data_IF_477073635085
#
_entry.id   IF_477073635085
#
_cell.length_a   1.000
_cell.length_b   1.000
_cell.length_c   1.000
_cell.angle_alpha   90.00
_cell.angle_beta   90.00
_cell.angle_gamma   90.00
#
_symmetry.space_group_name_H-M   'P 1'
#
loop_
_entity.id
_entity.type
_entity.pdbx_description
1 polymer ?
#
# COMPACT_ATOMS: atom_id res chain seq x y z
N UNK A 1 8.64 -57.70 30.05
CA UNK A 1 7.92 -56.37 30.33
C UNK A 1 7.92 -56.38 31.69
N UNK A 2 6.60 -56.96 32.23
CA UNK A 2 6.37 -56.96 33.60
C UNK A 2 7.12 -57.06 34.82
N UNK A 3 8.18 -58.44 34.78
CA UNK A 3 8.88 -58.40 35.34
C UNK A 3 10.37 -57.22 35.40
N UNK A 4 10.59 -56.74 35.06
CA UNK A 4 11.55 -55.78 34.70
C UNK A 4 11.11 -54.34 35.48
N UNK A 5 9.89 -53.98 35.38
CA UNK A 5 9.10 -53.27 35.99
C UNK A 5 8.74 -53.50 37.48
N UNK A 6 8.59 -54.98 37.77
CA UNK A 6 8.80 -54.99 38.86
C UNK A 6 9.91 -54.79 39.99
N UNK A 7 10.75 -55.31 39.20
CA UNK A 7 12.55 -55.19 39.45
C UNK A 7 13.03 -53.96 39.70
N UNK A 8 12.40 -52.88 38.84
CA UNK A 8 13.01 -51.06 38.87
C UNK A 8 12.09 -50.57 39.57
N UNK A 9 10.59 -51.12 40.64
CA UNK A 9 10.24 -50.26 41.31
C UNK A 9 10.22 -50.77 42.79
N UNK A 10 10.56 -52.16 43.14
CA UNK A 10 11.40 -52.72 44.21
C UNK A 10 12.32 -52.11 44.27
N UNK A 11 13.64 -51.21 43.83
CA UNK A 11 14.98 -50.95 43.50
C UNK A 11 14.33 -48.84 43.64
N UNK A 12 13.31 -49.03 43.95
CA UNK A 12 12.92 -47.39 44.76
C UNK A 12 12.40 -46.11 42.95
N UNK A 13 12.18 -46.44 42.27
CA UNK A 13 11.94 -45.78 41.20
C UNK A 13 10.35 -45.88 41.09
N UNK A 14 9.72 -44.73 41.36
CA UNK A 14 8.69 -44.66 41.78
C UNK A 14 7.51 -43.87 40.29
N UNK A 15 8.90 -43.39 39.57
CA UNK A 15 8.29 -42.72 38.52
C UNK A 15 7.67 -43.47 36.89
N UNK A 16 6.78 -43.82 36.67
CA UNK A 16 6.50 -44.40 35.51
C UNK A 16 6.49 -43.95 34.27
N UNK A 17 7.05 -42.40 34.01
CA UNK A 17 8.03 -42.44 32.62
C UNK A 17 9.17 -42.67 31.95
N UNK A 18 9.55 -43.25 31.05
CA UNK A 18 10.69 -43.79 30.76
C UNK A 18 11.85 -42.53 30.76
N UNK A 19 13.07 -43.19 31.22
CA UNK A 19 14.07 -42.08 31.62
C UNK A 19 14.40 -41.53 29.85
N UNK A 20 15.05 -40.18 30.23
CA UNK A 20 15.69 -39.55 29.06
C UNK A 20 16.33 -39.97 27.84
N UNK A 21 15.82 -40.35 27.58
CA UNK A 21 16.81 -41.52 26.18
C UNK A 21 17.99 -40.80 25.27
N UNK A 22 19.06 -41.63 25.63
CA UNK A 22 20.15 -40.64 24.67
C UNK A 22 20.06 -40.40 23.40
N UNK A 23 19.36 -39.43 22.66
CA UNK A 23 19.09 -39.26 21.62
C UNK A 23 20.36 -39.45 20.64
N UNK A 24 19.53 -38.98 19.17
CA UNK A 24 20.88 -38.62 18.68
C UNK A 24 22.09 -37.90 18.80
N UNK A 25 23.27 -37.77 18.42
CA UNK A 25 23.91 -36.83 18.97
C UNK A 25 23.95 -35.51 18.11
N UNK A 26 23.89 -34.28 18.45
CA UNK A 26 23.21 -32.75 17.65
C UNK A 26 25.00 -32.98 17.26
N UNK A 27 24.40 -32.28 15.51
CA UNK A 27 25.58 -32.02 14.70
C UNK A 27 26.30 -30.64 15.28
N UNK A 28 25.41 -30.08 16.07
CA UNK A 28 25.91 -29.26 16.76
C UNK A 28 26.56 -28.96 17.95
N UNK A 29 27.66 -28.87 17.72
CA UNK A 29 28.91 -28.98 19.08
C UNK A 29 28.93 -27.34 19.36
N UNK A 30 29.47 -27.11 20.73
CA UNK A 30 29.77 -25.85 21.64
C UNK A 30 30.89 -25.17 20.51
N UNK A 31 32.14 -25.99 20.25
CA UNK A 31 33.25 -25.31 19.36
C UNK A 31 32.82 -25.05 18.49
N UNK A 32 31.85 -25.61 17.41
CA UNK A 32 31.35 -25.01 16.49
C UNK A 32 30.74 -23.51 16.66
N UNK A 33 30.15 -23.58 17.79
CA UNK A 33 29.07 -22.71 17.69
C UNK A 33 30.29 -21.78 17.94
N UNK A 34 31.25 -21.53 18.62
CA UNK A 34 31.99 -20.78 19.27
C UNK A 34 32.87 -20.03 17.97
N UNK A 35 32.96 -20.85 16.75
CA UNK A 35 34.35 -20.68 16.02
C UNK A 35 32.72 -19.96 14.64
N UNK A 36 31.74 -20.21 14.69
CA UNK A 36 31.02 -19.15 14.07
C UNK A 36 30.63 -17.95 14.36
N UNK A 37 30.64 -18.02 15.78
CA UNK A 37 30.49 -16.54 16.72
C UNK A 37 31.41 -15.45 16.15
N UNK A 38 33.31 -16.29 16.15
CA UNK A 38 33.76 -15.62 16.21
C UNK A 38 34.04 -14.80 14.67
N UNK A 39 33.79 -15.41 13.93
CA UNK A 39 34.12 -14.83 12.16
C UNK A 39 32.51 -13.70 11.93
N UNK A 40 31.56 -14.29 12.75
CA UNK A 40 29.82 -13.44 12.50
C UNK A 40 30.52 -12.15 13.22
N UNK A 41 31.52 -11.64 14.72
CA UNK A 41 32.06 -10.77 15.10
C UNK A 41 32.76 -10.17 14.36
N UNK A 42 33.78 -10.81 13.57
CA UNK A 42 35.04 -10.22 12.26
C UNK A 42 34.14 -9.77 11.14
N UNK A 43 33.30 -10.58 10.80
CA UNK A 43 32.49 -9.44 9.90
C UNK A 43 30.94 -10.19 9.45
N UNK A 44 30.35 -8.57 10.51
CA UNK A 44 28.88 -8.93 10.79
C UNK A 44 27.96 -8.93 8.92
N UNK A 45 28.72 -8.68 7.68
CA UNK A 45 27.80 -8.38 6.34
C UNK A 45 28.35 -10.03 6.19
N UNK A 46 28.47 -10.88 6.64
CA UNK A 46 28.85 -12.32 6.05
C UNK A 46 27.65 -12.73 5.34
N UNK A 47 27.29 -13.23 4.43
CA UNK A 47 26.24 -14.51 3.98
C UNK A 47 26.23 -15.68 4.78
N UNK A 48 24.85 -16.11 4.74
CA UNK A 48 25.20 -17.84 4.62
C UNK A 48 26.33 -18.48 3.66
N UNK A 49 26.11 -17.93 2.34
CA UNK A 49 27.00 -18.73 1.78
C UNK A 49 28.79 -18.30 1.64
N UNK A 50 28.93 -17.47 1.99
CA UNK A 50 30.36 -17.25 2.43
C UNK A 50 30.81 -18.00 3.65
N UNK A 51 29.58 -17.97 4.24
CA UNK A 51 29.81 -19.00 5.86
C UNK A 51 30.19 -20.18 5.26
N UNK A 52 29.54 -20.90 4.31
CA UNK A 52 29.42 -22.34 4.22
C UNK A 52 30.58 -22.30 3.35
N UNK A 53 31.23 -21.72 2.43
CA UNK A 53 32.53 -22.37 1.90
C UNK A 53 33.71 -21.90 3.09
N UNK A 54 33.42 -21.20 3.96
CA UNK A 54 34.36 -21.31 5.17
C UNK A 54 34.46 -22.34 6.17
N UNK A 55 33.29 -23.03 6.03
CA UNK A 55 33.04 -24.84 6.35
C UNK A 55 32.29 -25.55 6.04
N UNK A 56 33.51 -25.57 5.18
CA UNK A 56 32.71 -26.93 3.65
C UNK A 56 31.84 -28.32 4.50
N UNK A 57 32.67 -28.28 5.49
CA UNK A 57 32.37 -29.72 6.29
C UNK A 57 30.31 -30.34 7.15
N UNK A 58 30.46 -28.53 7.23
CA UNK A 58 28.84 -28.47 8.00
C UNK A 58 27.61 -27.87 6.65
N UNK A 59 26.77 -28.77 6.72
CA UNK A 59 25.59 -28.20 6.19
C UNK A 59 25.32 -27.07 6.28
N UNK A 60 24.76 -26.25 5.10
CA UNK A 60 23.98 -25.00 5.20
C UNK A 60 22.61 -24.73 6.11
N UNK A 61 22.33 -26.07 5.93
CA UNK A 61 20.60 -25.75 7.36
C UNK A 61 21.29 -25.27 8.74
N UNK A 62 22.24 -26.03 9.53
CA UNK A 62 22.70 -25.93 10.16
C UNK A 62 23.49 -24.82 10.46
N UNK A 63 24.29 -24.30 9.70
CA UNK A 63 25.27 -23.04 10.08
C UNK A 63 23.91 -21.69 10.01
N UNK A 64 22.52 -21.94 9.27
CA UNK A 64 21.26 -21.39 9.49
C UNK A 64 21.18 -21.20 11.02
N UNK A 65 20.32 -22.42 11.32
CA UNK A 65 20.00 -23.20 12.58
C UNK A 65 21.48 -21.92 14.07
N UNK A 66 22.34 -22.36 13.61
CA UNK A 66 22.99 -21.88 14.62
C UNK A 66 23.45 -20.12 14.60
N UNK A 67 23.60 -19.45 13.40
CA UNK A 67 23.14 -17.73 13.47
C UNK A 67 21.85 -17.66 14.12
N UNK A 68 20.71 -18.32 13.17
CA UNK A 68 19.19 -17.72 13.86
C UNK A 68 19.20 -17.87 15.49
N UNK A 69 19.09 -19.01 15.80
CA UNK A 69 18.32 -19.96 16.97
C UNK A 69 19.64 -19.95 18.11
N UNK A 70 20.71 -20.48 17.55
CA UNK A 70 21.73 -20.36 18.87
C UNK A 70 22.09 -18.91 19.27
N UNK A 71 22.52 -18.35 18.30
CA UNK A 71 23.03 -17.16 18.38
C UNK A 71 22.32 -15.74 18.38
N UNK A 72 20.93 -15.84 17.79
CA UNK A 72 19.92 -14.71 18.31
C UNK A 72 20.26 -13.79 17.08
N UNK A 73 20.76 -13.69 16.09
CA UNK A 73 21.34 -12.41 14.78
C UNK A 73 19.94 -12.52 14.16
N UNK A 74 19.85 -11.19 13.93
CA UNK A 74 19.27 -10.78 13.02
C UNK A 74 19.56 -10.29 12.15
N UNK A 75 18.96 -10.44 10.39
CA UNK A 75 19.39 -9.72 8.99
C UNK A 75 18.95 -7.93 9.27
N UNK A 76 19.39 -7.43 9.53
CA UNK A 76 19.22 -5.94 9.48
C UNK A 76 19.92 -4.92 8.35
N UNK A 77 19.31 -4.17 7.81
CA UNK A 77 19.74 -3.36 6.64
C UNK A 77 20.91 -2.10 7.20
N UNK A 78 21.95 -1.94 6.66
CA UNK A 78 22.63 -1.11 7.34
C UNK A 78 22.31 0.40 6.91
N UNK A 79 22.05 1.40 7.64
CA UNK A 79 21.82 2.84 7.81
C UNK A 79 22.85 3.41 6.59
N UNK A 80 22.51 4.15 5.65
CA UNK A 80 23.28 5.10 5.07
C UNK A 80 23.34 6.21 5.90
N UNK A 81 25.11 6.87 5.58
CA UNK A 81 26.02 7.64 5.99
C UNK A 81 26.28 8.54 5.46
N UNK A 82 26.19 9.81 5.37
CA UNK A 82 26.31 10.88 4.23
C UNK A 82 27.39 10.62 3.58
N UNK A 83 28.43 10.50 4.70
CA UNK A 83 30.31 10.73 3.92
C UNK A 83 30.91 10.03 5.50
N UNK A 84 32.07 9.09 4.62
CA UNK A 84 32.76 8.38 5.42
C UNK A 84 33.93 10.05 5.89
N UNK A 85 33.53 9.86 7.38
CA UNK A 85 34.38 11.11 8.46
C UNK A 85 36.00 10.35 8.88
N UNK A 86 36.83 11.44 8.64
CA UNK A 86 38.34 11.15 8.77
C UNK A 86 38.42 11.68 10.25
N UNK A 87 39.38 10.96 10.73
CA UNK A 87 39.30 11.12 12.24
C UNK A 87 39.40 12.30 12.65
N UNK A 88 40.18 13.80 11.92
CA UNK A 88 40.00 14.99 12.32
C UNK A 88 38.79 15.56 11.84
N UNK A 89 37.88 15.13 11.13
CA UNK A 89 36.50 15.59 11.19
C UNK A 89 35.99 14.68 12.41
N UNK A 90 35.60 13.80 13.15
CA UNK A 90 35.67 13.44 13.86
C UNK A 90 36.02 13.86 15.33
N UNK A 91 37.22 14.63 15.71
CA UNK A 91 37.47 15.40 16.42
C UNK A 91 36.72 16.93 16.33
N UNK A 92 36.99 17.15 15.15
CA UNK A 92 35.84 18.49 15.06
C UNK A 92 34.64 18.73 15.07
N UNK A 93 34.11 17.52 14.86
CA UNK A 93 32.76 17.41 14.80
C UNK A 93 32.06 17.12 17.02
N UNK A 94 33.18 16.32 17.42
CA UNK A 94 33.17 16.36 19.09
C UNK A 94 33.41 17.22 19.39
N UNK A 95 34.37 18.28 19.01
CA UNK A 95 34.22 19.55 19.73
C UNK A 95 33.28 20.24 19.53
N UNK A 96 32.77 20.37 18.56
CA UNK A 96 31.46 21.11 18.55
C UNK A 96 30.29 20.78 18.89
N UNK A 97 30.04 19.42 19.08
CA UNK A 97 29.30 19.01 20.40
C UNK A 97 28.95 18.91 21.61
N UNK A 98 30.33 19.08 22.17
CA UNK A 98 30.86 19.32 23.58
C UNK A 98 30.65 20.66 24.09
N UNK A 99 31.23 21.79 22.67
CA UNK A 99 30.93 22.93 23.21
C UNK A 99 29.14 23.89 23.32
N UNK A 100 28.68 22.85 22.17
CA UNK A 100 26.81 23.06 22.35
C UNK A 100 26.58 22.58 23.25
N UNK A 101 26.96 21.53 23.90
CA UNK A 101 26.02 20.96 24.87
C UNK A 101 26.18 21.44 26.49
N UNK A 102 27.61 21.81 26.52
CA UNK A 102 28.31 22.74 27.73
C UNK A 102 27.16 24.07 27.63
N UNK A 103 26.89 25.18 26.32
CA UNK A 103 26.39 26.28 26.38
C UNK A 103 24.87 26.01 26.65
N UNK A 104 24.56 24.65 26.79
CA UNK A 104 23.08 24.25 26.80
C UNK A 104 23.04 23.86 28.11
N UNK A 105 24.22 23.17 28.71
CA UNK A 105 23.94 23.16 30.12
C UNK A 105 24.11 24.04 31.32
N UNK A 106 24.52 25.84 30.85
CA UNK A 106 24.72 26.79 31.78
C UNK A 106 23.76 27.52 31.54
N UNK A 107 22.68 27.69 29.98
CA UNK A 107 22.05 28.49 29.49
C UNK A 107 20.17 27.85 29.54
N UNK A 108 20.19 26.19 29.22
CA UNK A 108 19.35 26.01 28.77
C UNK A 108 18.37 26.39 27.61
N UNK A 109 17.08 26.36 27.77
CA UNK A 109 15.94 27.10 26.88
C UNK A 109 16.37 28.21 26.52
N UNK A 110 16.69 28.95 27.53
CA UNK A 110 16.86 30.42 26.46
C UNK A 110 18.14 30.63 25.79
N UNK A 111 18.80 29.78 25.80
CA UNK A 111 20.07 29.93 24.76
C UNK A 111 19.32 29.05 23.28
N UNK A 112 18.64 27.83 23.70
CA UNK A 112 17.66 27.16 22.47
C UNK A 112 16.47 28.10 21.50
N UNK A 113 16.12 28.94 21.90
CA UNK A 113 14.65 30.41 21.62
C UNK A 113 15.81 31.66 20.89
N UNK A 114 17.38 31.39 21.18
CA UNK A 114 17.94 32.11 20.02
C UNK A 114 18.48 31.92 19.08
N UNK A 115 18.09 30.62 19.07
CA UNK A 115 18.65 29.55 17.42
C UNK A 115 17.80 29.86 16.96
N UNK A 116 18.04 29.92 15.31
CA UNK A 116 17.05 30.61 14.14
C UNK A 116 18.01 29.12 12.98
N UNK A 117 17.46 28.54 12.89
CA UNK A 117 18.16 27.44 11.46
C UNK A 117 17.24 27.26 10.26
N UNK A 118 18.37 27.40 8.99
CA UNK A 118 17.75 27.73 7.92
C UNK A 118 18.61 26.25 7.38
N UNK A 119 17.62 25.42 6.44
CA UNK A 119 18.78 24.41 5.19
C UNK A 119 17.94 24.64 4.00
N UNK A 120 19.04 24.43 2.82
CA UNK A 120 18.04 24.53 1.68
C UNK A 120 18.20 22.98 1.19
N UNK A 121 16.74 22.44 0.92
CA UNK A 121 16.75 21.09 0.39
C UNK A 121 16.12 21.06 -0.81
N UNK A 122 16.79 20.33 -1.90
CA UNK A 122 16.13 20.22 -3.04
C UNK A 122 14.86 19.64 -3.47
N UNK A 123 13.78 19.96 -3.96
CA UNK A 123 12.52 19.33 -3.91
C UNK A 123 12.33 19.32 -5.31
N UNK A 124 12.64 17.85 -6.13
CA UNK A 124 12.55 17.53 -7.09
C UNK A 124 10.84 17.35 -7.45
N UNK A 125 10.42 18.21 -8.56
CA UNK A 125 8.89 18.23 -8.87
C UNK A 125 8.28 16.92 -9.37
N UNK A 126 8.92 15.60 -9.68
CA UNK A 126 8.83 14.34 -9.64
C UNK A 126 9.83 13.55 -9.05
N UNK A 127 9.40 12.71 -7.33
CA UNK A 127 9.75 11.99 -6.82
C UNK A 127 9.70 10.85 -7.62
N UNK A 128 10.41 9.83 -8.50
CA UNK A 128 10.20 8.53 -8.69
C UNK A 128 10.56 7.28 -7.63
N UNK A 129 10.15 7.72 -6.70
CA UNK A 129 10.02 6.80 -5.80
C UNK A 129 8.49 5.86 -5.57
N UNK A 130 8.89 4.70 -6.00
CA UNK A 130 7.52 3.46 -6.25
C UNK A 130 7.09 4.16 -4.91
N UNK A 131 5.46 4.31 -5.20
CA UNK A 131 4.53 4.94 -3.80
C UNK A 131 4.63 3.58 -2.32
N UNK A 132 5.04 2.28 -3.30
CA UNK A 132 5.41 1.32 -2.57
C UNK A 132 6.55 1.24 -1.04
N UNK A 133 7.35 1.70 -1.59
CA UNK A 133 8.69 2.35 -1.38
C UNK A 133 8.68 3.10 0.07
N UNK A 134 7.54 4.41 -0.11
CA UNK A 134 7.20 4.99 0.84
C UNK A 134 5.72 5.18 2.02
N UNK A 135 5.63 4.01 1.63
CA UNK A 135 4.53 3.77 2.87
C UNK A 135 5.61 3.43 3.51
N UNK A 136 5.03 4.70 4.90
CA UNK A 136 4.72 4.73 6.36
C UNK A 136 3.44 4.16 6.98
N UNK A 137 3.80 3.26 7.72
CA UNK A 137 2.32 2.82 8.18
C UNK A 137 1.85 3.67 9.12
N UNK A 138 0.92 5.09 7.90
CA UNK A 138 0.28 5.89 8.99
C UNK A 138 -1.06 5.26 9.50
N UNK A 139 -1.10 5.36 10.77
CA UNK A 139 -2.53 5.55 11.75
C UNK A 139 -3.49 5.46 10.48
N UNK A 140 -4.60 4.39 10.50
CA UNK A 140 -5.96 4.81 9.73
C UNK A 140 -6.71 6.37 10.04
N UNK A 141 -6.42 6.94 9.22
CA UNK A 141 -6.93 8.16 8.54
C UNK A 141 -8.17 7.77 8.19
N UNK A 142 -9.77 7.53 8.71
CA UNK A 142 -10.90 7.06 8.18
C UNK A 142 -10.90 8.31 6.83
N UNK A 143 -11.51 7.92 5.76
CA UNK A 143 -11.56 8.75 4.26
C UNK A 143 -12.91 9.65 4.97
N UNK A 144 -13.10 11.05 4.68
CA UNK A 144 -13.97 12.02 5.16
C UNK A 144 -15.42 10.94 4.45
N UNK A 145 -15.43 10.75 3.18
CA UNK A 145 -16.90 10.36 3.21
C UNK A 145 -17.46 9.31 3.29
N UNK A 146 -16.52 7.99 4.54
CA UNK A 146 -17.29 7.50 5.04
C UNK A 146 -18.00 8.16 6.26
N UNK A 147 -17.59 8.49 6.65
CA UNK A 147 -17.77 9.74 7.80
C UNK A 147 -19.47 10.13 7.66
N UNK A 148 -19.56 10.66 5.80
CA UNK A 148 -20.50 11.33 5.69
C UNK A 148 -21.70 10.48 5.11
N UNK A 149 -21.20 9.18 4.67
CA UNK A 149 -22.66 8.05 4.55
C UNK A 149 -23.59 7.74 5.67
N UNK A 150 -22.25 7.52 6.54
CA UNK A 150 -22.71 6.87 8.11
C UNK A 150 -23.61 7.85 8.89
N UNK A 151 -23.09 9.29 8.43
CA UNK A 151 -23.98 10.75 8.84
C UNK A 151 -25.22 10.85 8.37
N UNK A 152 -25.26 10.61 6.94
CA UNK A 152 -26.99 10.67 6.10
C UNK A 152 -27.75 9.41 6.21
N UNK A 153 -27.26 8.37 6.70
CA UNK A 153 -28.43 7.38 7.20
C UNK A 153 -28.80 7.61 8.37
N UNK A 154 -27.90 8.31 9.46
CA UNK A 154 -28.58 8.32 10.90
C UNK A 154 -29.45 9.65 10.43
N UNK A 155 -29.18 10.29 9.92
CA UNK A 155 -29.83 11.40 10.04
C UNK A 155 -31.53 11.53 8.83
N UNK A 156 -31.10 10.25 7.99
CA UNK A 156 -32.46 9.75 6.96
C UNK A 156 -33.24 9.31 8.01
N UNK A 157 -32.67 7.99 8.94
CA UNK A 157 -33.61 7.51 10.07
C UNK A 157 -34.20 8.33 11.47
N UNK A 158 -33.48 9.42 11.29
CA UNK A 158 -34.29 10.62 12.24
C UNK A 158 -35.64 11.23 11.82
N UNK A 159 -34.91 11.79 10.34
CA UNK A 159 -36.13 12.45 9.58
C UNK A 159 -37.69 11.19 9.58
N UNK A 160 -37.29 9.60 9.45
CA UNK A 160 -38.13 9.08 8.97
C UNK A 160 -39.19 9.24 10.69
N UNK A 161 -38.27 9.05 11.90
CA UNK A 161 -38.68 8.73 13.07
C UNK A 161 -39.62 10.28 13.21
N UNK A 162 -39.00 11.49 12.78
CA UNK A 162 -39.51 12.85 13.10
C UNK A 162 -40.96 12.97 12.33
N UNK A 163 -41.04 12.24 10.89
CA UNK A 163 -42.02 12.31 10.12
C UNK A 163 -43.11 11.21 10.43
N UNK A 164 -43.42 10.25 11.24
CA UNK A 164 -43.97 9.00 11.78
C UNK A 164 -44.52 9.75 12.93
N UNK A 165 -43.52 10.63 13.94
CA UNK A 165 -44.27 11.16 14.77
C UNK A 165 -45.47 12.46 14.91
N UNK A 166 -44.70 12.99 13.13
CA UNK A 166 -45.89 14.21 13.21
C UNK A 166 -47.21 13.73 12.28
N UNK A 167 -47.70 12.48 13.21
CA UNK A 167 -49.05 12.08 12.50
C UNK A 167 -49.77 13.00 12.48
N UNK A 168 -50.96 13.53 11.74
CA UNK A 168 -51.80 14.54 12.15
C UNK A 168 -53.13 13.94 13.37
N UNK A 169 -52.77 15.10 14.04
CA UNK A 169 -53.47 14.98 15.54
C UNK A 169 -52.90 14.88 16.62
N UNK A 170 -51.19 14.55 16.64
CA UNK A 170 -50.36 14.50 17.13
C UNK A 170 -50.26 15.46 18.20
N UNK A 171 -49.54 16.63 19.36
CA UNK A 171 -48.90 17.07 19.67
C UNK A 171 -47.78 17.13 20.30
N UNK A 172 -47.07 17.52 19.92
CA UNK A 172 -45.51 16.90 20.51
C UNK A 172 -44.32 18.50 20.27
N UNK A 173 -43.76 18.45 21.81
CA UNK A 173 -43.27 19.92 21.62
C UNK A 173 -41.71 19.24 22.18
N UNK A 174 -41.03 18.15 21.42
CA UNK A 174 -39.52 18.12 21.25
C UNK A 174 -39.10 18.80 20.66
N UNK A 175 -37.34 19.63 20.92
CA UNK A 175 -36.40 20.29 20.11
C UNK A 175 -35.50 19.10 19.79
N UNK A 176 -35.35 19.18 18.70
CA UNK A 176 -34.32 17.99 17.73
C UNK A 176 -33.56 19.15 17.12
N UNK A 177 -32.78 19.31 17.55
CA UNK A 177 -31.28 20.10 16.91
C UNK A 177 -30.47 19.79 15.44
N UNK A 178 -31.13 18.88 15.34
CA UNK A 178 -29.79 18.53 14.06
C UNK A 178 -30.42 18.48 12.67
N UNK A 179 -32.02 18.07 12.29
CA UNK A 179 -32.36 17.90 11.36
C UNK A 179 -33.11 19.29 10.61
N UNK A 180 -33.49 19.16 9.27
CA UNK A 180 -34.44 20.37 8.92
C UNK A 180 -36.12 19.67 9.64
N UNK A 181 -35.96 20.34 10.82
CA UNK A 181 -37.24 19.94 11.84
C UNK A 181 -38.72 19.99 11.40
N UNK A 182 -39.41 19.58 10.80
CA UNK A 182 -40.30 19.83 9.66
C UNK A 182 -41.80 20.29 11.15
N UNK A 183 -42.28 21.87 10.59
CA UNK A 183 -43.22 22.63 11.37
C UNK A 183 -44.60 22.50 10.56
N UNK A 184 -44.66 21.95 9.03
CA UNK A 184 -45.55 22.15 8.47
C UNK A 184 -46.87 20.63 8.71
N UNK A 185 -47.26 21.08 10.00
CA UNK A 185 -48.33 19.75 9.80
C UNK A 185 -49.63 20.48 9.26
N UNK A 186 -49.59 20.10 7.62
CA UNK A 186 -50.92 20.50 6.99
C UNK A 186 -51.53 19.91 5.78
N UNK A 187 -50.39 19.28 5.49
CA UNK A 187 -50.70 18.18 3.88
C UNK A 187 -50.54 16.80 3.73
N UNK A 188 -50.83 15.76 3.96
CA UNK A 188 -51.09 14.36 3.92
C UNK A 188 -49.46 13.96 2.85
N UNK A 189 -50.31 14.24 1.47
CA UNK A 189 -49.23 14.24 0.75
C UNK A 189 -47.83 14.58 0.47
N UNK A 190 -47.82 15.85 0.97
CA UNK A 190 -46.47 16.54 1.33
C UNK A 190 -45.69 15.84 2.12
N UNK A 191 -46.27 15.65 3.56
CA UNK A 191 -45.80 14.26 4.48
C UNK A 191 -45.17 13.46 3.92
N UNK A 192 -46.01 12.62 3.02
CA UNK A 192 -45.81 11.03 2.18
C UNK A 192 -44.83 11.63 1.17
N UNK A 193 -44.37 12.77 0.72
CA UNK A 193 -43.55 12.79 -0.44
C UNK A 193 -42.20 12.86 0.23
N UNK A 194 -42.01 13.73 1.53
CA UNK A 194 -40.85 14.18 2.43
C UNK A 194 -40.39 12.88 2.81
N UNK A 195 -41.11 11.52 3.40
CA UNK A 195 -40.64 10.35 3.98
C UNK A 195 -40.37 9.71 2.69
N UNK A 196 -41.05 9.70 1.39
CA UNK A 196 -40.66 9.15 -0.09
C UNK A 196 -38.70 9.87 -0.13
N UNK A 197 -38.66 10.97 0.46
CA UNK A 197 -37.25 11.67 0.22
C UNK A 197 -36.18 11.26 1.25
N UNK A 198 -36.82 10.92 2.53
CA UNK A 198 -35.72 10.29 3.15
C UNK A 198 -35.35 8.81 3.09
N UNK A 199 -36.09 8.08 2.72
CA UNK A 199 -36.21 6.72 2.29
C UNK A 199 -35.43 6.48 0.84
N UNK A 200 -35.55 7.35 0.33
CA UNK A 200 -34.65 7.24 -0.97
C UNK A 200 -32.95 8.23 -0.38
N UNK A 201 -33.06 8.87 0.14
CA UNK A 201 -31.55 9.27 0.80
C UNK A 201 -30.81 8.09 1.30
N UNK A 202 -31.80 7.54 2.29
CA UNK A 202 -31.41 6.47 2.94
C UNK A 202 -30.78 5.17 1.84
N UNK A 203 -31.45 4.59 1.00
CA UNK A 203 -30.73 3.88 0.27
C UNK A 203 -29.11 4.29 -0.79
N UNK A 204 -29.54 5.72 -0.87
CA UNK A 204 -28.54 5.69 -1.98
C UNK A 204 -27.35 6.07 -0.76
N UNK A 205 -27.51 6.50 0.23
CA UNK A 205 -26.30 6.55 1.10
C UNK A 205 -25.83 5.15 0.95
N UNK A 206 -26.42 4.33 2.05
CA UNK A 206 -25.82 2.59 1.82
C UNK A 206 -25.40 2.32 0.52
N UNK A 207 -26.06 2.68 -0.89
CA UNK A 207 -25.44 2.56 -1.94
C UNK A 207 -23.63 3.33 -2.50
N UNK A 208 -23.74 4.61 -1.44
CA UNK A 208 -22.53 5.35 -1.34
C UNK A 208 -21.43 4.88 0.07
N UNK A 209 -22.19 4.39 0.66
CA UNK A 209 -21.57 3.57 1.70
C UNK A 209 -20.35 2.39 0.77
N UNK A 210 -21.44 1.11 -0.09
CA UNK A 210 -20.52 0.02 -0.53
C UNK A 210 -19.60 0.35 -1.31
N UNK A 211 -19.62 1.11 -2.39
CA UNK A 211 -19.30 1.66 -3.40
C UNK A 211 -17.76 2.20 -2.76
N UNK A 212 -18.10 3.25 -1.78
CA UNK A 212 -16.67 3.85 -0.66
C UNK A 212 -15.82 2.73 -0.21
N UNK A 213 -16.42 1.35 0.39
CA UNK A 213 -15.66 0.60 1.00
C UNK A 213 -14.54 -0.67 -0.15
N UNK A 214 -15.42 -0.64 -1.22
CA UNK A 214 -14.82 -1.08 -2.82
C UNK A 214 -14.28 -0.41 -3.05
N UNK A 215 -14.20 1.15 -3.22
CA UNK A 215 -13.21 2.10 -3.24
C UNK A 215 -11.58 2.14 -2.57
N UNK A 216 -11.65 1.94 -1.30
CA UNK A 216 -10.73 1.92 -0.94
C UNK A 216 -9.94 0.48 -1.01
N UNK A 217 -10.90 -0.67 -0.88
CA UNK A 217 -10.23 -1.79 -0.97
C UNK A 217 -9.83 -2.14 -2.53
N UNK A 218 -9.74 -0.91 -3.33
CA UNK A 218 -9.62 -1.09 -5.04
C UNK A 218 -7.92 0.11 -4.45
N UNK A 219 -7.97 1.26 -3.98
CA UNK A 219 -6.75 2.05 -3.88
C UNK A 219 -5.89 1.35 -3.04
N UNK A 220 -6.16 0.36 -2.38
CA UNK A 220 -4.69 -0.19 -1.24
C UNK A 220 -4.41 -1.06 -2.60
N UNK A 221 -5.07 -1.98 -3.51
CA UNK A 221 -4.41 -2.64 -4.64
C UNK A 221 -4.11 -2.09 -6.31
N UNK A 222 -4.04 -0.38 -5.88
CA UNK A 222 -3.50 0.74 -6.54
C UNK A 222 -5.00 -0.08 -8.31
N UNK A 223 -5.76 -0.48 -8.19
CA UNK A 223 -6.87 -0.42 -9.18
C UNK A 223 -7.44 0.27 -9.39
N UNK A 224 -7.33 0.75 -10.25
CA UNK A 224 -8.02 2.13 -11.27
C UNK A 224 -9.16 2.26 -11.86
N UNK A 225 -9.79 1.08 -12.66
CA UNK A 225 -10.71 0.70 -12.60
C UNK A 225 -12.08 0.71 -12.19
N UNK A 226 -11.85 0.04 -10.82
CA UNK A 226 -13.02 0.66 -9.65
C UNK A 226 -13.15 1.94 -8.92
N UNK A 227 -12.73 2.59 -9.67
CA UNK A 227 -12.86 4.31 -9.20
C UNK A 227 -13.93 4.80 -9.64
N UNK A 228 -14.08 4.10 -11.04
CA UNK A 228 -15.62 5.08 -11.61
C UNK A 228 -16.74 4.75 -11.75
N UNK A 229 -17.17 3.45 -10.71
CA UNK A 229 -18.27 3.10 -10.14
C UNK A 229 -18.54 4.12 -8.56
N UNK A 230 -17.46 4.44 -8.19
CA UNK A 230 -17.91 5.71 -7.04
C UNK A 230 -18.06 6.81 -7.17
N UNK A 231 -17.54 7.45 -8.82
CA UNK A 231 -17.38 8.62 -9.38
C UNK A 231 -18.89 8.99 -9.85
N UNK A 232 -19.53 7.90 -10.42
CA UNK A 232 -20.94 7.59 -10.67
C UNK A 232 -21.95 8.03 -9.31
N UNK A 233 -21.67 6.93 -8.45
CA UNK A 233 -22.48 6.94 -7.02
C UNK A 233 -22.48 8.52 -6.84
N UNK A 234 -21.16 9.21 -6.29
CA UNK A 234 -20.90 10.59 -5.60
C UNK A 234 -21.65 11.39 -6.30
N UNK A 235 -22.00 11.65 -7.66
CA UNK A 235 -22.87 12.55 -8.76
C UNK A 235 -24.25 12.64 -8.48
N UNK A 236 -24.18 10.79 -8.79
CA UNK A 236 -25.83 10.91 -8.43
C UNK A 236 -26.45 11.40 -6.99
N UNK A 237 -25.61 10.69 -5.63
CA UNK A 237 -26.19 11.23 -4.73
C UNK A 237 -25.97 12.49 -3.81
N UNK A 238 -24.98 13.79 -4.97
CA UNK A 238 -24.72 15.00 -4.76
C UNK A 238 -26.13 15.71 -5.15
N UNK A 239 -26.70 14.97 -6.67
CA UNK A 239 -27.79 15.52 -7.27
C UNK A 239 -28.96 15.48 -6.19
N UNK A 240 -29.14 14.28 -5.98
CA UNK A 240 -30.55 13.72 -5.35
C UNK A 240 -30.59 14.66 -4.03
N UNK A 241 -29.11 14.76 -3.44
CA UNK A 241 -29.27 15.51 -2.13
C UNK A 241 -29.66 16.90 -2.58
N UNK A 242 -28.68 17.58 -3.34
CA UNK A 242 -29.67 19.07 -3.72
C UNK A 242 -31.01 19.25 -4.31
N UNK A 243 -31.73 18.38 -4.85
CA UNK A 243 -32.84 18.13 -5.35
C UNK A 243 -33.73 18.32 -4.07
N UNK A 244 -33.06 17.03 -2.61
CA UNK A 244 -33.86 16.89 -1.68
C UNK A 244 -34.03 18.17 -0.48
N UNK A 245 -32.78 19.02 -0.85
CA UNK A 245 -33.05 20.17 0.23
C UNK A 245 -33.92 21.37 -0.39
N UNK A 246 -33.64 21.25 -1.82
CA UNK A 246 -33.89 22.21 -2.74
C UNK A 246 -35.83 22.19 -2.42
N UNK A 247 -36.50 21.26 -2.42
CA UNK A 247 -37.66 20.24 -2.27
C UNK A 247 -38.13 20.63 -0.56
N UNK A 248 -37.30 20.73 0.59
CA UNK A 248 -37.38 20.75 1.80
C UNK A 248 -37.26 22.46 1.93
N UNK A 249 -36.93 23.28 1.39
CA UNK A 249 -37.02 24.62 1.50
C UNK A 249 -38.13 25.21 0.84
N UNK A 250 -38.53 24.66 -0.18
CA UNK A 250 -40.25 24.65 -0.36
C UNK A 250 -41.00 24.81 -0.12
N UNK A 251 -41.29 23.54 0.70
CA UNK A 251 -42.39 23.10 1.53
C UNK A 251 -42.19 23.68 3.15
N UNK A 252 -40.89 24.05 3.83
CA UNK A 252 -41.08 24.73 4.78
C UNK A 252 -40.89 25.93 4.50
N UNK A 253 -41.54 26.89 5.94
CA UNK A 253 -41.44 28.18 5.79
C UNK A 253 -40.48 28.71 6.34
N UNK A 254 -39.87 29.43 5.37
CA UNK A 254 -38.48 30.11 5.31
C UNK A 254 -38.70 31.51 6.48
N UNK A 255 -39.95 31.98 7.02
CA UNK A 255 -40.07 33.24 7.86
C UNK A 255 -39.18 33.13 9.20
N UNK A 256 -39.41 31.67 9.44
CA UNK A 256 -38.12 31.34 10.72
C UNK A 256 -36.77 31.11 10.47
N UNK A 257 -36.41 31.74 11.14
CA UNK A 257 -34.55 31.78 11.44
C UNK A 257 -34.16 30.65 11.48
N UNK A 258 -34.30 29.35 11.90
CA UNK A 258 -34.12 28.47 11.85
C UNK A 258 -33.98 27.67 10.65
N UNK A 259 -35.15 27.40 9.75
CA UNK A 259 -35.11 26.93 7.91
C UNK A 259 -33.97 27.87 7.62
N UNK A 260 -33.84 28.71 7.71
CA UNK A 260 -33.24 29.80 7.01
C UNK A 260 -31.53 29.53 7.09
N UNK A 261 -31.59 29.41 8.68
CA UNK A 261 -29.72 28.94 8.69
C UNK A 261 -29.54 27.33 8.45
N UNK A 262 -30.87 26.88 8.55
CA UNK A 262 -30.10 25.03 8.35
C UNK A 262 -30.12 24.75 6.33
N UNK A 263 -30.83 25.93 5.74
CA UNK A 263 -30.44 26.08 4.28
C UNK A 263 -29.59 26.71 4.67
N UNK A 264 -28.83 27.53 4.60
CA UNK A 264 -27.45 28.06 4.61
C UNK A 264 -26.37 27.39 4.93
N UNK A 265 -26.74 26.39 5.98
CA UNK A 265 -25.25 25.22 6.45
C UNK A 265 -25.51 24.09 5.37
N UNK A 266 -26.69 23.71 4.85
CA UNK A 266 -26.86 22.10 4.07
C UNK A 266 -26.65 22.57 3.05
N UNK A 267 -26.60 24.23 2.33
CA UNK A 267 -26.06 24.42 1.01
C UNK A 267 -24.80 24.62 0.98
N UNK A 268 -24.22 25.16 2.12
CA UNK A 268 -22.39 25.50 2.03
C UNK A 268 -21.72 24.08 2.10
N UNK A 269 -22.29 22.84 2.98
CA UNK A 269 -22.17 21.38 2.91
C UNK A 269 -22.10 20.93 1.23
N UNK A 270 -22.84 21.06 0.87
CA UNK A 270 -23.25 20.79 -0.62
C UNK A 270 -21.81 21.19 -1.75
N UNK A 271 -21.41 22.78 -1.86
CA UNK A 271 -20.80 23.38 -2.38
C UNK A 271 -19.59 22.68 -2.03
N UNK A 272 -19.24 22.35 -0.52
CA UNK A 272 -17.87 22.22 -0.21
C UNK A 272 -17.73 20.13 -1.04
N UNK A 273 -18.85 19.65 -0.62
CA UNK A 273 -18.77 18.23 -1.42
C UNK A 273 -19.00 17.91 -2.93
N UNK A 274 -18.83 19.19 -3.89
CA UNK A 274 -19.42 19.42 -4.94
C UNK A 274 -17.90 19.72 -4.83
N UNK A 275 -17.10 20.57 -4.34
CA UNK A 275 -16.03 20.75 -4.34
C UNK A 275 -14.58 19.62 -4.40
N UNK A 276 -15.28 18.87 -3.70
CA UNK A 276 -14.48 17.22 -3.27
C UNK A 276 -14.82 16.53 -4.16
N UNK A 277 -15.43 16.24 -4.52
CA UNK A 277 -15.81 15.95 -5.86
C UNK A 277 -15.04 16.06 -7.07
N UNK A 278 -14.88 17.56 -7.29
CA UNK A 278 -14.30 17.78 -8.51
C UNK A 278 -12.70 17.51 -8.54
N UNK A 279 -11.58 17.82 -6.95
CA UNK A 279 -10.86 17.55 -6.57
C UNK A 279 -10.14 16.03 -7.16
N UNK A 280 -11.66 15.28 -6.60
CA UNK A 280 -11.67 13.67 -6.84
C UNK A 280 -11.41 13.66 -8.63
N UNK A 281 -12.17 14.17 -8.37
CA UNK A 281 -11.92 13.60 -10.45
C UNK A 281 -11.03 14.53 -10.87
N UNK A 282 -10.40 15.55 -11.11
CA UNK A 282 -8.99 16.04 -11.33
C UNK A 282 -7.67 15.38 -11.04
N UNK A 283 -7.82 14.48 -9.83
CA UNK A 283 -6.97 13.47 -9.57
C UNK A 283 -7.00 11.83 -10.24
N UNK A 284 -8.16 11.64 -10.56
CA UNK A 284 -8.77 10.22 -11.41
C UNK A 284 -8.31 10.66 -12.85
N UNK A 285 -8.56 11.97 -13.72
CA UNK A 285 -7.78 12.42 -14.78
C UNK A 285 -6.93 12.03 -15.52
N UNK A 286 -5.68 12.39 -14.24
CA UNK A 286 -4.43 12.89 -14.22
C UNK A 286 -3.47 11.55 -13.93
N UNK A 287 -4.28 10.24 -13.47
CA UNK A 287 -4.20 9.14 -13.15
C UNK A 287 -4.14 8.41 -13.99
N UNK A 288 -5.77 8.36 -14.43
CA UNK A 288 -5.78 7.66 -16.53
C UNK A 288 -4.69 8.20 -17.07
N UNK A 289 -4.32 9.41 -17.11
CA UNK A 289 -3.82 9.62 -18.58
C UNK A 289 -1.90 9.53 -18.21
N UNK A 290 -1.94 9.17 -17.07
CA UNK A 290 -0.48 8.78 -16.62
C UNK A 290 -0.42 7.18 -16.69
N UNK A 291 -1.28 6.40 -16.62
CA UNK A 291 -1.78 4.75 -17.02
C UNK A 291 -1.70 4.94 -18.53
N UNK A 292 -2.27 5.81 -19.33
CA UNK A 292 -2.27 5.68 -20.79
C UNK A 292 -0.60 5.65 -21.31
N UNK A 293 0.12 7.24 -20.85
CA UNK A 293 1.17 7.12 -21.56
C UNK A 293 1.95 5.58 -20.93
N UNK A 294 2.06 5.34 -19.77
CA UNK A 294 2.89 3.95 -19.56
C UNK A 294 2.06 2.94 -20.82
N UNK A 295 1.61 2.71 -20.55
CA UNK A 295 0.63 1.57 -21.95
C UNK A 295 1.35 1.81 -22.79
N UNK A 296 1.09 2.91 -23.67
CA UNK A 296 2.28 3.45 -25.09
C UNK A 296 3.45 3.42 -24.85
N UNK A 297 3.47 3.69 -23.47
CA UNK A 297 5.55 3.26 -24.08
C UNK A 297 5.75 2.04 -23.66
N UNK A 298 4.89 0.66 -23.12
CA UNK A 298 5.18 -0.42 -22.85
C UNK A 298 4.80 -1.01 -24.54
N UNK A 299 3.44 -0.14 -25.19
CA UNK A 299 3.52 -0.66 -26.38
C UNK A 299 5.21 -0.59 -27.76
N UNK A 300 5.27 1.13 -27.65
CA UNK A 300 6.68 1.28 -28.41
C UNK A 300 7.12 0.72 -28.07
N UNK A 301 7.87 0.30 -26.77
CA UNK A 301 9.06 -1.11 -26.36
C UNK A 301 8.83 -1.76 -26.65
N UNK A 302 7.63 -2.67 -26.78
CA UNK A 302 7.63 -3.62 -27.51
C UNK A 302 8.06 -4.01 -28.32
N UNK A 303 6.92 -3.14 -29.66
CA UNK A 303 7.04 -2.79 -30.91
C UNK A 303 9.07 -2.88 -31.38
N UNK A 304 9.54 -2.01 -30.52
CA UNK A 304 10.99 -1.60 -30.81
C UNK A 304 11.45 -2.87 -30.27
N UNK A 305 11.51 -3.41 -29.60
CA UNK A 305 12.15 -4.90 -29.09
C UNK A 305 11.57 -6.20 -30.34
N UNK A 306 10.06 -6.21 -30.83
CA UNK A 306 9.75 -7.16 -31.48
C UNK A 306 10.88 -7.25 -32.98
N UNK A 307 11.22 -6.09 -33.03
CA UNK A 307 11.44 -5.09 -34.52
C UNK A 307 12.81 -5.30 -34.47
N UNK A 308 14.02 -5.00 -33.39
CA UNK A 308 15.46 -5.67 -33.00
C UNK A 308 15.30 -7.01 -32.78
N UNK A 309 14.04 -7.98 -33.37
CA UNK A 309 14.34 -9.28 -32.84
C UNK A 309 14.49 -9.62 -34.49
N UNK A 310 13.42 -9.10 -34.91
CA UNK A 310 13.56 -9.66 -36.47
C UNK A 310 14.86 -8.89 -37.24
N UNK A 311 15.05 -7.94 -36.81
CA UNK A 311 16.21 -7.17 -37.69
C UNK A 311 17.52 -8.37 -36.94
N UNK A 312 17.80 -9.02 -35.82
CA UNK A 312 19.10 -9.97 -35.85
C UNK A 312 18.52 -11.33 -36.31
N UNK A 313 17.44 -11.65 -36.43
CA UNK A 313 16.76 -13.02 -36.94
C UNK A 313 16.94 -12.42 -38.86
N UNK A 314 17.32 -11.47 -38.96
CA UNK A 314 17.67 -11.80 -40.48
C UNK A 314 18.94 -10.54 -40.98
N UNK A 315 20.01 -10.63 -40.21
CA UNK A 315 20.94 -10.11 -40.43
C UNK A 315 21.82 -11.62 -40.24
N UNK A 316 21.00 -12.69 -39.42
CA UNK A 316 21.52 -14.16 -39.56
C UNK A 316 21.35 -14.87 -40.26
N UNK A 317 20.48 -14.30 -41.19
CA UNK A 317 20.06 -14.85 -42.32
C UNK A 317 20.96 -14.60 -43.68
N UNK A 318 21.10 -13.22 -43.96
CA UNK A 318 22.12 -12.85 -44.32
C UNK A 318 23.74 -12.76 -44.84
N UNK A 319 24.03 -12.85 -43.25
CA UNK A 319 25.47 -13.67 -43.27
C UNK A 319 25.69 -15.05 -43.35
N UNK A 320 25.01 -15.78 -43.51
CA UNK A 320 25.11 -17.40 -43.56
C UNK A 320 24.74 -17.44 -45.20
N UNK A 321 24.08 -16.38 -46.10
CA UNK A 321 24.37 -16.44 -47.73
C UNK A 321 25.48 -15.87 -48.09
N UNK A 322 25.96 -14.99 -47.72
CA UNK A 322 27.58 -14.44 -47.72
C UNK A 322 28.52 -15.32 -47.22
N UNK A 323 28.83 -16.39 -46.48
CA UNK A 323 29.56 -17.20 -45.70
C UNK A 323 29.54 -18.66 -46.92
N UNK A 324 28.68 -18.88 -47.15
CA UNK A 324 28.49 -20.19 -47.91
C UNK A 324 28.41 -20.11 -49.48
N UNK A 325 29.31 -18.88 -50.04
CA UNK A 325 29.81 -18.57 -50.91
C UNK A 325 31.40 -18.65 -51.29
N UNK A 326 31.91 -18.32 -50.29
CA UNK A 326 33.42 -18.46 -50.93
C UNK A 326 34.09 -19.92 -50.22
N UNK A 327 33.53 -20.64 -49.64
CA UNK A 327 33.93 -21.99 -49.49
C UNK A 327 34.24 -23.11 -50.29
N UNK A 328 33.87 -23.17 -51.65
CA UNK A 328 33.58 -23.73 -52.81
C UNK A 328 34.70 -24.26 -53.80
N UNK A 329 35.87 -23.52 -53.47
CA UNK A 329 36.47 -23.06 -55.11
C UNK A 329 38.14 -23.77 -54.31
N UNK A 330 38.34 -25.36 -54.44
CA UNK A 330 39.72 -25.88 -54.89
C UNK A 330 39.98 -27.36 -54.23
N UNK A 331 39.81 -27.96 -55.34
CA UNK A 331 40.80 -28.83 -54.96
C UNK A 331 40.61 -30.05 -56.49
N UNK A 332 42.21 -30.61 -57.25
CA UNK A 332 41.48 -31.00 -58.39
C UNK A 332 41.87 -32.60 -58.70
N UNK A 333 41.93 -32.92 -60.04
CA UNK A 333 41.99 -34.34 -60.59
C UNK A 333 41.53 -35.65 -60.72
N UNK A 334 41.38 -36.17 -61.55
CA UNK A 334 40.96 -37.16 -62.08
C UNK A 334 40.27 -37.90 -63.31
N UNK A 335 40.54 -38.52 -64.22
CA UNK A 335 41.00 -38.82 -66.02
C UNK A 335 39.27 -39.44 -66.04
N UNK A 336 39.10 -39.39 -68.13
CA UNK A 336 37.71 -40.03 -68.03
C UNK A 336 38.51 -41.03 -68.94
N UNK A 337 36.81 -42.10 -69.06
CA UNK A 337 36.59 -42.19 -70.34
C UNK A 337 35.29 -41.88 -70.71
N UNK A 338 35.11 -42.48 -72.00
CA UNK A 338 34.70 -41.56 -73.37
C UNK A 338 33.05 -41.42 -74.17
N UNK A 339 33.17 -40.73 -74.65
CA UNK A 339 31.98 -40.47 -75.91
C UNK A 339 30.57 -41.17 -75.89
N UNK A 340 29.48 -40.56 -75.79
CA UNK A 340 28.69 -40.59 -76.83
C UNK A 340 28.01 -39.01 -77.21
N UNK A 341 27.21 -39.00 -78.79
CA UNK A 341 27.01 -37.90 -79.18
C UNK A 341 25.49 -38.24 -79.19
N UNK A 342 24.90 -37.24 -78.84
CA UNK A 342 23.17 -37.11 -79.61
C UNK A 342 22.49 -35.66 -79.07
N UNK A 343 22.52 -34.52 -79.71
CA UNK A 343 21.52 -33.80 -80.61
C UNK A 343 20.08 -34.79 -80.31
N UNK A 344 19.37 -33.67 -79.44
CA UNK A 344 18.32 -33.04 -79.76
C UNK A 344 18.11 -31.88 -78.83
#
# INVERSE_FOLDING_TARGET
>A
MVRKWVRVFKDGRTNIHDEERRGRPSVITDDLIQKVDSKVKENRRLTISSLSEEFPVVPRSVLYEIVSDRLNCRKLCSRWVPKMSTEEHKTKRLGSALSFLERYSNKGYDFLSQIVTGDETWVAYVTPEWKQQSMECGGIHHPPKKVQSIFTQILAVFDLYVLIEASPGSTHYRYFGINFLFVYSGNKHIRNLLILCSVVSFFLAIYMLVVSVILMRALRKEVEQKFKPWLIAAVIFTTWSFCSIFFRSIVNDLYYGYHQAMLIIWTLLLFSNVFFILVVLSNYQELADITRLEDMARLKTGTMSSLNTTSHSLSHYSVNMLGGAQSRASTPHGNPPPSNFAVV
#
